data_IF_013197822181
#
_entry.id   IF_013197822181
#
_cell.length_a   1.000
_cell.length_b   1.000
_cell.length_c   1.000
_cell.angle_alpha   90.00
_cell.angle_beta   90.00
_cell.angle_gamma   90.00
#
_symmetry.space_group_name_H-M   'P 1'
#
loop_
_entity.id
_entity.type
_entity.pdbx_description
1 polymer ?
#
# COMPACT_ATOMS: atom_id res chain seq x y z
N UNK A 1 -9.54 9.49 -0.62
CA UNK A 1 -10.70 10.81 0.32
C UNK A 1 -9.58 11.24 0.67
N UNK A 2 -9.81 12.34 1.55
CA UNK A 2 -9.25 13.31 2.57
C UNK A 2 -7.99 12.64 3.34
N UNK A 3 -8.41 12.20 4.29
CA UNK A 3 -7.35 11.48 4.85
C UNK A 3 -6.37 10.17 3.89
N UNK A 4 -6.51 9.59 3.45
CA UNK A 4 -5.30 9.32 2.35
C UNK A 4 -4.60 10.71 1.60
N UNK A 5 -5.21 11.95 1.17
CA UNK A 5 -4.08 12.79 0.67
C UNK A 5 -3.59 13.13 1.91
N UNK A 6 -4.12 13.81 3.67
CA UNK A 6 -3.00 13.98 4.77
C UNK A 6 -1.82 13.16 4.89
N UNK A 7 -2.45 11.74 5.19
CA UNK A 7 -1.04 10.10 5.08
C UNK A 7 -0.16 11.06 4.27
N UNK A 8 -0.16 11.29 2.81
CA UNK A 8 0.52 11.51 1.30
C UNK A 8 1.46 12.58 1.76
N UNK A 9 1.08 13.42 2.60
CA UNK A 9 1.96 14.52 2.51
C UNK A 9 2.86 14.63 4.26
N UNK A 10 2.54 13.39 4.90
CA UNK A 10 3.28 12.82 5.90
C UNK A 10 4.64 12.21 5.28
N UNK A 11 4.14 11.70 4.15
CA UNK A 11 5.28 10.72 3.40
C UNK A 11 6.58 11.74 3.32
N UNK A 12 7.67 10.61 3.40
CA UNK A 12 9.36 11.01 3.14
C UNK A 12 9.38 10.64 1.47
N UNK A 13 10.32 11.41 1.24
CA UNK A 13 10.29 11.92 -0.50
C UNK A 13 10.51 9.85 -0.73
N UNK A 14 10.23 9.66 -2.14
CA UNK A 14 9.91 7.92 -2.31
C UNK A 14 9.44 7.11 -1.35
N UNK A 15 8.19 7.95 -0.66
CA UNK A 15 7.83 6.76 -0.21
C UNK A 15 6.47 6.25 -0.35
N UNK A 16 5.92 5.29 0.01
CA UNK A 16 4.97 4.14 -0.38
C UNK A 16 3.97 4.61 0.40
N UNK A 17 2.57 4.81 0.01
CA UNK A 17 1.14 4.57 0.34
C UNK A 17 0.55 3.52 -0.02
N UNK A 18 0.51 2.67 1.26
CA UNK A 18 -0.73 1.15 0.49
C UNK A 18 -1.43 1.41 1.58
N UNK A 19 -2.57 1.26 0.10
CA UNK A 19 -3.98 0.82 0.73
C UNK A 19 -4.49 -0.31 0.75
N UNK A 20 -5.21 -0.96 1.62
CA UNK A 20 -6.28 -2.17 1.64
C UNK A 20 -7.11 -2.77 2.02
N UNK A 21 -8.12 -1.16 1.84
CA UNK A 21 -9.45 -0.93 1.86
C UNK A 21 -10.04 -0.08 1.52
N UNK A 22 -11.49 0.33 1.08
CA UNK A 22 -11.98 1.29 0.50
C UNK A 22 -13.54 1.66 1.33
N UNK A 23 -13.12 1.89 2.83
CA UNK A 23 -14.42 1.51 3.57
C UNK A 23 -15.35 2.63 3.31
N UNK A 24 -14.60 4.02 2.68
CA UNK A 24 -15.69 5.36 2.78
C UNK A 24 -16.24 5.10 1.14
N UNK A 25 -15.83 4.52 0.33
CA UNK A 25 -16.39 4.55 -0.65
C UNK A 25 -16.01 5.54 -1.76
N UNK A 26 -15.29 5.75 -0.90
CA UNK A 26 -14.51 7.29 -2.06
C UNK A 26 -13.22 7.04 -3.01
N UNK A 27 -13.54 7.48 -3.98
CA UNK A 27 -12.24 7.31 -4.82
C UNK A 27 -10.99 8.30 -4.10
N UNK A 28 -10.18 7.31 -4.61
CA UNK A 28 -8.55 7.61 -3.95
C UNK A 28 -8.27 8.96 -5.08
N UNK A 29 -7.66 10.39 -4.19
CA UNK A 29 -7.65 11.47 -4.94
C UNK A 29 -6.09 11.70 -4.93
N UNK A 30 -4.97 11.51 -5.87
CA UNK A 30 -4.08 11.58 -6.09
C UNK A 30 -3.53 12.98 -6.83
N UNK A 31 -2.83 14.08 -6.21
CA UNK A 31 -2.49 15.08 -6.50
C UNK A 31 -1.21 15.05 -7.50
N UNK A 32 -1.01 15.26 -8.95
CA UNK A 32 0.10 15.04 -9.67
C UNK A 32 1.45 15.43 -9.28
N UNK A 33 1.53 16.60 -8.62
CA UNK A 33 2.50 17.03 -7.54
C UNK A 33 3.59 16.05 -6.62
N UNK A 34 2.58 15.46 -5.81
CA UNK A 34 3.31 14.32 -5.33
C UNK A 34 3.98 13.28 -6.01
N UNK A 35 3.58 12.60 -7.18
CA UNK A 35 3.80 12.17 -8.21
C UNK A 35 5.40 12.36 -8.53
N UNK A 36 5.00 13.31 -9.17
CA UNK A 36 6.45 14.18 -10.03
C UNK A 36 7.50 14.59 -9.11
N UNK A 37 6.97 15.08 -8.43
CA UNK A 37 8.14 16.01 -7.06
C UNK A 37 8.48 15.89 -6.09
N UNK A 38 7.91 14.60 -5.40
CA UNK A 38 8.46 14.02 -4.12
C UNK A 38 7.99 12.49 -4.33
N UNK A 39 8.07 11.95 -5.64
CA UNK A 39 8.37 10.85 -5.93
C UNK A 39 7.33 9.44 -5.39
N UNK A 40 6.23 9.83 -4.82
CA UNK A 40 5.64 9.36 -4.22
C UNK A 40 4.72 7.88 -4.95
N UNK A 41 4.64 6.58 -4.37
CA UNK A 41 3.87 6.05 -4.76
C UNK A 41 2.49 5.86 -4.09
N UNK A 42 1.67 5.04 -5.18
CA UNK A 42 0.25 4.84 -3.99
C UNK A 42 0.61 3.06 -4.61
N UNK A 43 0.31 2.22 -3.92
CA UNK A 43 -0.48 0.76 -4.06
C UNK A 43 -1.58 0.49 -3.68
N UNK A 44 -2.00 -0.29 -3.93
CA UNK A 44 -2.97 -1.17 -3.37
C UNK A 44 -2.58 -2.55 -2.98
N UNK A 45 -3.11 -3.10 -1.64
CA UNK A 45 -2.51 -4.85 -1.36
C UNK A 45 -4.28 -5.47 -1.57
N UNK A 46 -4.62 -6.82 -2.03
CA UNK A 46 -5.27 -7.59 -1.60
C UNK A 46 -5.23 -8.90 -1.51
N UNK A 47 -4.83 -9.21 -0.48
CA UNK A 47 -4.10 -10.11 0.93
C UNK A 47 -4.94 -10.98 0.25
N UNK A 48 -6.02 -11.57 0.06
CA UNK A 48 -6.85 -12.53 -0.09
C UNK A 48 -6.66 -12.98 -1.91
N UNK A 49 -6.13 -12.42 -2.59
CA UNK A 49 -6.34 -12.44 -4.20
C UNK A 49 -4.34 -13.18 -4.09
N UNK A 50 -3.68 -12.01 -3.71
CA UNK A 50 -2.19 -12.65 -3.53
C UNK A 50 -2.42 -14.34 -2.82
N UNK A 51 -2.87 -14.52 -2.02
CA UNK A 51 -3.49 -16.39 -1.20
C UNK A 51 -3.66 -16.73 -2.06
N UNK A 52 -4.85 -16.77 -2.79
CA UNK A 52 -5.38 -17.27 -3.99
C UNK A 52 -4.15 -18.11 -5.21
N UNK A 53 -3.13 -16.55 -5.27
CA UNK A 53 -2.05 -16.84 -6.27
C UNK A 53 -0.77 -17.57 -5.89
N UNK A 54 -0.60 -17.43 -4.33
CA UNK A 54 0.59 -17.33 -4.02
C UNK A 54 0.72 -19.02 -3.31
N UNK A 55 1.77 -20.03 -3.91
CA UNK A 55 2.32 -20.81 -3.75
C UNK A 55 2.62 -21.01 -2.06
N UNK A 56 2.40 -22.46 -1.76
CA UNK A 56 2.52 -22.66 0.13
C UNK A 56 4.10 -22.36 0.23
N UNK A 57 5.48 -22.22 -0.50
CA UNK A 57 6.60 -22.27 0.12
C UNK A 57 6.28 -20.23 -0.67
N UNK A 58 5.74 -19.63 -0.87
CA UNK A 58 5.87 -17.68 -1.09
C UNK A 58 5.25 -17.04 0.40
N UNK A 59 3.88 -18.41 0.39
CA UNK A 59 3.65 -18.30 1.80
C UNK A 59 4.37 -18.40 2.85
N UNK A 60 4.81 -19.19 3.42
CA UNK A 60 5.97 -19.41 4.44
C UNK A 60 7.18 -19.10 4.39
N UNK A 61 7.98 -18.27 3.05
CA UNK A 61 8.73 -17.08 2.97
C UNK A 61 7.86 -15.84 3.65
N UNK A 62 7.17 -15.27 3.02
CA UNK A 62 6.51 -13.72 3.38
C UNK A 62 6.67 -13.33 4.84
N UNK A 63 5.99 -14.94 5.79
CA UNK A 63 5.32 -14.65 6.96
C UNK A 63 6.86 -15.49 7.91
N UNK A 64 7.79 -15.83 7.84
CA UNK A 64 8.95 -15.78 8.03
C UNK A 64 9.98 -15.47 9.15
N UNK A 65 10.19 -14.39 8.60
CA UNK A 65 10.23 -13.18 9.64
C UNK A 65 9.75 -12.43 10.95
N UNK A 66 8.52 -12.83 10.72
CA UNK A 66 7.04 -12.28 11.57
C UNK A 66 7.28 -13.62 13.16
N UNK A 67 8.00 -15.08 12.45
CA UNK A 67 7.68 -15.95 13.43
C UNK A 67 9.03 -16.61 14.02
N UNK A 68 10.16 -15.92 13.27
CA UNK A 68 11.78 -16.37 13.39
C UNK A 68 12.04 -15.60 15.04
N UNK A 69 10.56 -15.14 16.07
CA UNK A 69 11.53 -14.74 17.08
C UNK A 69 11.22 -15.08 18.40
#
# INVERSE_FOLDING_TARGET
GESALRLANCLAFGGTLVSFGAMSLQPLKIPTGLLIFKDLRFRGIWINKWYDNATMQERMEAFKSLFDM
#
